data_IF_716106007651
#
_entry.id   IF_716106007651
#
_cell.length_a   1.000
_cell.length_b   1.000
_cell.length_c   1.000
_cell.angle_alpha   90.00
_cell.angle_beta   90.00
_cell.angle_gamma   90.00
#
_symmetry.space_group_name_H-M   'P 1'
#
loop_
_entity.id
_entity.type
_entity.pdbx_description
1 polymer ?
#
# COMPACT_ATOMS: atom_id res chain seq x y z
N UNK A 1 27.92 -25.40 -15.92
CA UNK A 1 26.43 -24.17 -16.02
C UNK A 1 27.60 -23.66 -16.38
N UNK A 2 27.73 -22.50 -17.53
CA UNK A 2 28.02 -21.16 -17.74
C UNK A 2 27.94 -20.48 -16.40
N UNK A 3 28.80 -19.38 -16.11
CA UNK A 3 28.94 -18.46 -14.77
C UNK A 3 27.88 -17.37 -15.50
N UNK A 4 26.74 -17.00 -14.13
CA UNK A 4 25.95 -15.56 -14.56
C UNK A 4 27.04 -14.35 -14.85
N UNK A 5 26.61 -13.92 -15.73
CA UNK A 5 26.81 -12.48 -16.15
C UNK A 5 25.74 -11.40 -15.43
N UNK A 6 26.81 -10.29 -15.36
CA UNK A 6 25.60 -8.93 -14.60
C UNK A 6 25.40 -8.66 -15.61
N UNK A 7 25.48 -8.41 -16.66
CA UNK A 7 25.19 -7.95 -18.41
C UNK A 7 23.42 -8.97 -18.63
N UNK A 8 23.87 -9.99 -18.07
CA UNK A 8 22.01 -10.81 -18.05
C UNK A 8 21.31 -10.65 -17.47
N UNK A 9 21.45 -9.60 -16.60
CA UNK A 9 20.62 -9.10 -15.31
C UNK A 9 19.79 -7.95 -16.12
N UNK A 10 20.08 -7.16 -17.00
CA UNK A 10 19.80 -5.57 -17.45
C UNK A 10 18.68 -6.02 -17.89
N UNK A 11 17.30 -4.97 -17.74
CA UNK A 11 16.23 -5.19 -18.15
C UNK A 11 15.48 -6.18 -17.70
N UNK A 12 15.96 -7.20 -16.61
CA UNK A 12 15.18 -8.74 -15.82
C UNK A 12 15.26 -8.35 -14.55
N UNK A 13 15.96 -7.59 -14.16
CA UNK A 13 16.19 -8.34 -12.23
C UNK A 13 16.24 -6.33 -12.06
N UNK A 14 15.18 -6.20 -10.97
CA UNK A 14 15.29 -5.05 -10.38
C UNK A 14 15.62 -5.08 -8.44
N UNK A 15 16.47 -4.85 -8.06
CA UNK A 15 15.99 -4.77 -6.57
C UNK A 15 15.32 -3.83 -5.69
N UNK A 16 14.57 -4.46 -5.17
CA UNK A 16 13.35 -3.21 -4.81
C UNK A 16 13.88 -2.87 -3.50
N UNK A 17 15.07 -2.93 -2.76
CA UNK A 17 15.68 -1.81 -1.86
C UNK A 17 16.70 -1.33 -1.80
N UNK A 18 16.96 -1.28 -3.19
CA UNK A 18 17.94 -0.11 -3.70
C UNK A 18 17.63 1.40 -4.52
N UNK A 19 16.13 0.52 -5.44
CA UNK A 19 15.49 1.34 -5.72
C UNK A 19 15.03 2.37 -5.51
N UNK A 20 14.67 3.58 -5.90
CA UNK A 20 14.29 4.48 -5.99
C UNK A 20 12.77 4.70 -5.45
N UNK A 21 12.73 5.32 -4.24
CA UNK A 21 11.10 5.24 -3.25
C UNK A 21 9.94 6.10 -3.98
N UNK A 22 8.72 5.35 -4.32
CA UNK A 22 8.02 6.22 -4.86
C UNK A 22 7.28 6.85 -3.77
N UNK A 23 7.28 5.97 -2.09
CA UNK A 23 6.49 6.73 -1.08
C UNK A 23 7.95 6.75 0.25
N UNK A 24 8.47 7.86 0.67
CA UNK A 24 9.09 7.79 1.54
C UNK A 24 8.30 8.47 2.47
N UNK A 25 7.79 7.89 3.61
CA UNK A 25 7.57 8.64 4.91
C UNK A 25 8.01 8.67 6.38
N UNK A 26 8.33 9.53 6.88
CA UNK A 26 9.49 9.39 7.98
C UNK A 26 8.85 9.03 8.89
N UNK A 27 9.10 7.84 9.98
CA UNK A 27 8.56 7.14 10.64
C UNK A 27 7.41 6.81 10.65
N UNK A 28 7.04 6.28 9.33
CA UNK A 28 6.20 5.65 8.87
C UNK A 28 6.16 4.17 7.96
N UNK A 29 6.81 4.76 6.61
CA UNK A 29 7.71 3.92 5.92
C UNK A 29 8.01 4.04 4.78
N UNK A 30 8.14 2.82 3.52
CA UNK A 30 8.64 3.52 2.41
C UNK A 30 7.84 2.15 1.33
N UNK A 31 8.15 2.74 0.01
CA UNK A 31 6.89 2.15 -0.99
C UNK A 31 7.84 1.92 -2.12
N UNK A 32 8.36 0.96 -2.49
CA UNK A 32 8.89 0.66 -4.10
C UNK A 32 7.80 -0.16 -5.20
N UNK A 33 7.41 0.48 -6.16
CA UNK A 33 6.17 -0.04 -7.18
C UNK A 33 6.91 -0.40 -8.33
N UNK A 34 7.04 -1.97 -8.49
CA UNK A 34 7.40 -2.14 -10.22
C UNK A 34 6.35 -2.03 -10.79
N UNK A 35 6.98 -1.09 -12.07
CA UNK A 35 5.69 -1.20 -13.47
C UNK A 35 6.93 -0.85 -14.63
N UNK A 36 5.86 -0.83 -15.72
CA UNK A 36 6.69 -0.70 -17.17
C UNK A 36 7.61 0.46 -17.00
N UNK A 37 7.88 1.34 -15.68
CA UNK A 37 8.85 2.40 -16.24
C UNK A 37 10.48 1.75 -15.58
N UNK A 38 10.56 1.11 -14.58
CA UNK A 38 11.28 0.64 -13.74
C UNK A 38 11.73 -0.62 -14.49
N UNK A 39 10.66 -1.69 -14.87
CA UNK A 39 11.11 -3.01 -15.50
C UNK A 39 10.40 -3.20 -16.30
N UNK A 40 10.36 -2.70 -17.87
CA UNK A 40 9.72 -3.13 -18.89
C UNK A 40 9.13 -4.09 -19.49
N UNK A 41 9.40 -5.43 -18.88
CA UNK A 41 9.25 -6.66 -18.94
C UNK A 41 7.85 -7.05 -18.49
N UNK A 42 7.47 -6.33 -17.30
CA UNK A 42 6.44 -6.45 -16.71
C UNK A 42 4.97 -6.23 -17.72
N UNK A 43 5.61 -5.44 -18.58
CA UNK A 43 4.26 -5.01 -19.47
C UNK A 43 4.17 -6.19 -20.60
N UNK A 44 5.03 -6.88 -20.47
CA UNK A 44 5.33 -8.13 -21.60
C UNK A 44 4.28 -9.38 -20.41
N UNK A 45 4.55 -9.73 -19.52
CA UNK A 45 4.19 -11.11 -18.59
C UNK A 45 2.82 -10.55 -17.84
N UNK A 46 2.27 -9.05 -18.05
CA UNK A 46 1.28 -8.36 -16.99
C UNK A 46 0.82 -8.78 -16.24
N UNK A 47 2.19 -8.46 -15.25
CA UNK A 47 2.24 -7.87 -14.02
C UNK A 47 3.29 -7.14 -13.36
N UNK A 48 2.33 -6.40 -12.62
CA UNK A 48 3.40 -5.59 -11.95
C UNK A 48 3.95 -5.99 -10.06
N UNK A 49 4.53 -5.09 -9.74
CA UNK A 49 4.64 -5.36 -8.18
C UNK A 49 4.93 -4.66 -7.19
N UNK A 50 4.70 -4.66 -5.74
CA UNK A 50 4.91 -3.76 -4.84
C UNK A 50 6.10 -4.39 -3.56
N UNK A 51 6.39 -3.43 -3.19
CA UNK A 51 7.56 -3.83 -1.94
C UNK A 51 7.13 -2.78 -1.01
N UNK A 52 6.95 -2.96 0.27
CA UNK A 52 6.09 -2.15 1.57
C UNK A 52 7.28 -2.58 2.44
N UNK A 53 7.74 -1.16 3.09
CA UNK A 53 8.75 -1.77 4.10
C UNK A 53 7.77 -0.62 5.01
N UNK A 54 7.03 -0.91 6.69
CA UNK A 54 6.63 0.40 7.30
C UNK A 54 7.36 -0.17 9.06
N UNK A 55 7.55 0.90 9.22
CA UNK A 55 8.52 1.46 10.29
C UNK A 55 7.35 0.83 11.94
N UNK A 56 8.07 0.50 12.65
CA UNK A 56 7.32 0.23 14.07
C UNK A 56 5.90 0.63 14.52
N UNK A 57 5.13 0.61 14.88
CA UNK A 57 3.90 0.56 15.22
C UNK A 57 2.69 1.69 14.52
N UNK A 58 3.50 1.20 13.01
CA UNK A 58 2.72 1.99 11.28
C UNK A 58 1.88 1.77 10.85
N UNK A 59 0.76 2.16 10.15
CA UNK A 59 -0.47 1.53 9.41
C UNK A 59 -0.07 1.93 8.15
N UNK A 60 -0.23 1.00 7.32
CA UNK A 60 -0.74 1.15 5.80
C UNK A 60 -2.28 1.35 5.91
N UNK A 61 -3.24 2.55 5.80
CA UNK A 61 -4.25 3.02 5.56
C UNK A 61 -5.09 2.21 4.43
N UNK A 62 -5.72 1.89 4.89
CA UNK A 62 -6.77 0.89 3.69
C UNK A 62 -7.19 1.19 2.20
N UNK A 63 -6.29 0.94 1.42
CA UNK A 63 -6.29 0.98 -0.30
C UNK A 63 -6.62 -0.27 -0.76
N UNK A 64 -6.84 0.11 -2.21
CA UNK A 64 -7.66 -1.13 -3.15
C UNK A 64 -7.05 -0.71 -4.80
N UNK A 65 -6.70 -1.62 -5.40
CA UNK A 65 -6.67 -1.27 -6.77
C UNK A 65 -7.96 -0.80 -7.81
N UNK A 66 -7.17 0.46 -8.50
CA UNK A 66 -8.00 1.18 -9.28
C UNK A 66 -8.81 0.32 -10.65
N UNK A 67 -7.80 -0.97 -10.48
CA UNK A 67 -8.09 -1.41 -12.47
C UNK A 67 -8.35 -2.42 -11.96
N UNK A 68 -8.88 -3.15 -11.09
CA UNK A 68 -9.35 -4.76 -11.27
C UNK A 68 -8.34 -5.70 -10.52
N UNK A 69 -7.31 -5.06 -10.50
CA UNK A 69 -5.70 -5.77 -10.64
C UNK A 69 -5.61 -6.74 -9.10
N UNK A 70 -5.39 -8.04 -8.73
CA UNK A 70 -5.56 -8.51 -7.47
C UNK A 70 -4.13 -8.34 -7.17
N UNK A 71 -4.39 -8.33 -5.84
CA UNK A 71 -2.85 -8.32 -5.42
C UNK A 71 -2.79 -9.50 -4.52
N UNK A 72 -1.59 -10.63 -4.92
CA UNK A 72 -1.04 -11.42 -4.04
C UNK A 72 0.11 -11.22 -3.38
N UNK A 73 -0.18 -10.74 -1.90
CA UNK A 73 0.71 -10.52 -1.28
C UNK A 73 1.75 -11.46 -0.33
N UNK A 74 3.16 -11.69 -0.29
CA UNK A 74 3.38 -12.66 0.19
C UNK A 74 4.11 -11.44 1.56
N UNK A 75 4.09 -12.06 2.90
CA UNK A 75 4.42 -11.60 3.99
C UNK A 75 5.96 -11.88 4.32
N UNK A 76 7.16 -10.94 4.35
CA UNK A 76 8.37 -11.30 4.67
C UNK A 76 8.57 -11.28 5.89
N UNK A 77 7.87 -12.40 6.91
CA UNK A 77 8.20 -12.20 7.95
C UNK A 77 9.81 -13.57 8.15
N UNK A 78 10.60 -13.19 9.27
CA UNK A 78 11.76 -14.10 8.82
C UNK A 78 11.40 -15.74 9.05
N UNK A 79 11.68 -16.88 8.32
CA UNK A 79 10.71 -17.68 8.19
C UNK A 79 9.63 -18.12 7.91
N UNK A 80 8.60 -17.43 7.76
CA UNK A 80 7.20 -17.85 7.26
C UNK A 80 6.98 -16.68 6.02
N UNK A 81 6.61 -17.73 4.80
CA UNK A 81 6.07 -17.12 3.96
C UNK A 81 4.64 -17.66 3.93
N UNK A 82 3.82 -16.38 4.16
CA UNK A 82 2.24 -16.68 3.97
C UNK A 82 2.02 -15.60 3.10
N UNK A 83 0.89 -16.60 1.91
CA UNK A 83 0.58 -15.75 0.35
C UNK A 83 -0.73 -15.61 0.82
N UNK A 84 -1.20 -14.34 0.91
CA UNK A 84 -2.82 -13.77 0.73
C UNK A 84 -2.97 -12.97 -0.37
N UNK A 85 -4.66 -13.20 -1.18
CA UNK A 85 -4.87 -12.61 -1.76
C UNK A 85 -5.94 -11.31 -0.99
N UNK A 86 -5.67 -10.43 -1.53
CA UNK A 86 -6.45 -9.12 -0.56
C UNK A 86 -6.95 -8.20 -2.20
N UNK A 87 -8.32 -7.74 -1.91
CA UNK A 87 -9.33 -6.68 -2.36
C UNK A 87 -9.26 -5.84 -1.49
N UNK A 88 -9.26 -5.37 -0.30
CA UNK A 88 -8.67 -3.98 0.59
C UNK A 88 -8.35 -4.58 1.79
N UNK A 89 -7.53 -3.79 1.82
CA UNK A 89 -6.54 -4.24 3.57
C UNK A 89 -6.23 -3.07 3.80
N UNK A 90 -6.51 -2.99 5.34
CA UNK A 90 -5.10 -2.22 5.94
C UNK A 90 -4.18 -2.78 6.61
N UNK A 91 -2.65 -2.59 7.15
CA UNK A 91 -2.06 -3.61 7.77
C UNK A 91 -1.41 -2.66 8.82
N UNK A 92 -1.23 -2.93 9.87
CA UNK A 92 -0.45 -2.80 10.79
C UNK A 92 1.05 -3.20 11.89
N UNK A 93 1.64 -2.73 11.59
CA UNK A 93 3.25 -2.96 11.91
C UNK A 93 3.06 -2.90 13.43
N UNK A 94 3.66 -3.86 13.76
CA UNK A 94 4.36 -4.77 15.19
C UNK A 94 5.43 -3.17 15.64
N UNK A 95 5.68 -3.31 16.66
CA UNK A 95 7.02 -2.48 17.11
C UNK A 95 7.53 -2.39 16.64
N UNK A 96 8.59 -3.71 15.83
CA UNK A 96 9.33 -3.89 14.87
C UNK A 96 9.31 -3.83 13.54
N UNK A 97 8.09 -3.56 13.23
CA UNK A 97 7.92 -3.27 11.77
C UNK A 97 7.46 -4.16 10.94
N UNK A 98 7.00 -3.89 9.79
CA UNK A 98 6.54 -4.92 8.56
C UNK A 98 6.87 -4.92 7.23
N UNK A 99 7.42 -5.77 7.23
CA UNK A 99 8.19 -6.02 5.36
C UNK A 99 6.43 -6.79 4.58
N UNK A 100 6.25 -6.63 3.34
CA UNK A 100 5.88 -7.21 2.43
C UNK A 100 6.03 -6.85 1.16
N UNK A 101 6.17 -8.10 0.56
CA UNK A 101 6.40 -7.93 -1.29
C UNK A 101 4.88 -8.45 -1.70
N UNK A 102 4.55 -7.86 -2.97
CA UNK A 102 3.07 -8.48 -3.40
C UNK A 102 3.51 -8.44 -5.20
N UNK A 103 2.72 -9.66 -5.39
CA UNK A 103 2.93 -9.20 -7.16
C UNK A 103 1.11 -8.56 -7.52
N UNK A 104 0.87 -8.02 -8.64
CA UNK A 104 -0.06 -7.32 -8.94
C UNK A 104 -0.58 -7.87 -10.57
N UNK A 105 -2.15 -8.54 -10.53
CA UNK A 105 -2.13 -8.64 -11.99
C UNK A 105 -2.39 -7.39 -13.01
N UNK A 106 -1.60 -6.53 -12.46
CA UNK A 106 -1.75 -5.87 -13.77
C UNK A 106 0.16 -4.84 -13.70
N UNK A 107 0.16 -4.58 -14.61
CA UNK A 107 1.70 -4.21 -15.07
C UNK A 107 1.57 -2.95 -14.94
N UNK A 108 1.13 -1.89 -14.52
CA UNK A 108 1.74 -0.97 -13.84
C UNK A 108 0.46 -0.36 -12.66
N UNK A 109 0.90 -1.64 -11.32
CA UNK A 109 -0.03 -0.69 -10.14
C UNK A 109 -0.28 0.33 -10.04
N UNK A 110 -1.75 0.78 -9.51
CA UNK A 110 -2.38 1.96 -8.95
C UNK A 110 -3.50 1.60 -8.44
N UNK A 111 -3.23 2.11 -6.96
CA UNK A 111 -3.73 1.83 -5.36
C UNK A 111 -4.27 3.56 -5.41
N UNK A 112 -5.87 3.31 -4.81
CA UNK A 112 -6.45 4.69 -4.19
C UNK A 112 -6.02 4.18 -2.80
N UNK A 113 -5.92 4.65 -1.67
CA UNK A 113 -6.44 4.81 0.04
C UNK A 113 -7.99 5.41 0.02
N UNK A 114 -8.33 4.71 0.75
CA UNK A 114 -9.62 5.67 1.41
C UNK A 114 -9.06 6.62 2.86
N UNK A 115 -8.50 6.51 3.33
CA UNK A 115 -7.76 7.84 4.42
C UNK A 115 -6.45 8.50 3.80
N UNK A 116 -6.09 9.81 3.90
CA UNK A 116 -5.22 10.65 3.51
C UNK A 116 -5.62 11.72 2.89
N UNK A 117 -4.53 12.53 1.91
CA UNK A 117 -4.30 13.64 1.45
C UNK A 117 -4.82 13.78 0.25
N UNK A 118 -4.60 12.78 -0.77
CA UNK A 118 -5.33 12.49 -1.76
C UNK A 118 -6.64 10.98 -2.06
N UNK A 119 -7.17 10.70 -0.46
CA UNK A 119 -8.49 9.91 -0.33
C UNK A 119 -9.56 9.69 -1.10
N UNK A 120 -10.40 8.85 -0.71
CA UNK A 120 -11.69 8.81 -1.09
C UNK A 120 -12.47 9.66 -0.44
N UNK A 121 -12.28 9.22 0.94
CA UNK A 121 -13.04 9.97 2.15
C UNK A 121 -12.95 11.73 2.23
N UNK A 122 -11.56 12.21 1.94
CA UNK A 122 -11.09 13.86 1.32
C UNK A 122 -12.40 14.41 0.41
N UNK A 123 -11.87 13.30 -0.62
CA UNK A 123 -12.73 13.21 -1.81
C UNK A 123 -14.53 13.80 -1.55
N UNK A 124 -15.14 13.20 -0.48
CA UNK A 124 -16.68 13.13 -0.54
C UNK A 124 -17.06 14.33 0.05
N UNK A 125 -18.37 14.94 0.03
CA UNK A 125 -18.61 15.93 0.68
C UNK A 125 -18.82 15.32 2.29
N UNK A 126 -19.04 16.67 3.02
CA UNK A 126 -19.79 16.53 4.62
C UNK A 126 -21.01 15.73 4.30
N UNK A 127 -21.66 16.30 3.76
CA UNK A 127 -23.08 15.43 3.78
C UNK A 127 -23.37 14.21 2.91
N UNK A 128 -22.56 14.11 2.55
CA UNK A 128 -22.47 12.17 2.06
C UNK A 128 -21.58 11.40 2.87
N UNK A 129 -20.67 12.07 3.53
CA UNK A 129 -20.17 11.08 4.90
C UNK A 129 -21.20 11.15 6.06
N UNK A 130 -21.67 12.03 6.54
CA UNK A 130 -22.47 12.34 7.40
C UNK A 130 -24.09 11.15 7.49
N UNK A 131 -24.51 11.54 6.00
CA UNK A 131 -25.30 10.51 5.37
C UNK A 131 -24.65 9.05 5.65
N UNK A 132 -23.63 8.50 5.00
CA UNK A 132 -23.23 7.09 4.57
C UNK A 132 -22.48 6.34 5.93
N UNK A 133 -22.08 7.15 6.78
CA UNK A 133 -22.27 6.73 8.08
C UNK A 133 -23.02 7.08 9.46
N UNK A 134 -23.88 8.03 9.15
CA UNK A 134 -25.15 8.13 9.75
C UNK A 134 -24.72 8.76 11.14
N UNK A 135 -24.16 9.63 11.21
CA UNK A 135 -23.05 10.29 11.92
C UNK A 135 -23.89 11.91 11.86
N UNK A 136 -23.44 12.73 12.97
CA UNK A 136 -24.07 14.57 12.92
C UNK A 136 -22.04 14.94 12.63
N UNK A 137 -22.49 16.20 12.26
CA UNK A 137 -21.68 17.33 12.05
C UNK A 137 -20.64 17.23 12.58
N UNK A 138 -20.44 16.98 13.91
CA UNK A 138 -19.44 17.41 14.80
C UNK A 138 -18.49 15.94 14.24
N UNK A 139 -19.10 14.89 14.98
CA UNK A 139 -18.60 13.83 14.44
C UNK A 139 -17.65 13.38 12.86
N UNK A 140 -18.29 14.03 11.72
CA UNK A 140 -18.10 14.12 10.97
C UNK A 140 -16.64 14.81 11.05
N UNK A 141 -16.57 16.22 11.37
CA UNK A 141 -15.61 17.31 11.12
C UNK A 141 -14.29 16.49 12.01
N UNK A 142 -14.76 15.96 13.19
CA UNK A 142 -13.75 15.10 13.82
C UNK A 142 -12.81 13.60 13.14
N UNK A 143 -13.66 13.33 12.20
CA UNK A 143 -13.53 12.19 11.51
C UNK A 143 -12.62 12.62 10.07
N UNK A 144 -12.84 13.72 9.81
CA UNK A 144 -11.86 14.28 9.02
C UNK A 144 -10.84 15.18 8.95
N UNK A 145 -10.48 15.56 10.36
CA UNK A 145 -9.24 16.22 10.91
C UNK A 145 -8.79 15.00 10.91
N UNK A 146 -8.79 14.03 11.76
CA UNK A 146 -8.17 13.14 11.49
C UNK A 146 -7.48 12.02 10.85
N UNK A 147 -8.39 11.95 9.21
CA UNK A 147 -8.55 10.82 8.30
C UNK A 147 -8.04 11.50 7.01
N UNK A 148 -7.38 12.92 6.74
CA UNK A 148 -7.70 13.29 5.70
C UNK A 148 -6.33 14.27 5.22
N UNK A 149 -5.75 14.70 6.72
CA UNK A 149 -4.33 15.63 6.58
C UNK A 149 -2.95 14.75 5.78
N UNK A 150 -2.96 13.31 5.91
CA UNK A 150 -1.77 12.90 6.05
C UNK A 150 -1.86 12.15 4.61
N UNK A 151 -1.09 12.07 3.74
CA UNK A 151 -0.31 11.55 2.40
C UNK A 151 -0.99 10.24 2.12
N UNK A 152 -0.73 9.15 2.76
CA UNK A 152 -0.88 8.13 3.52
C UNK A 152 -1.03 7.76 4.80
N UNK A 153 -2.14 7.79 5.74
CA UNK A 153 -2.40 7.63 6.83
C UNK A 153 -1.35 6.49 7.51
N UNK A 154 -0.14 6.76 7.61
CA UNK A 154 0.73 5.81 8.70
C UNK A 154 0.69 6.91 10.17
N UNK A 155 -0.72 6.70 10.38
CA UNK A 155 -0.63 7.65 11.59
C UNK A 155 -0.81 6.19 12.69
N UNK A 156 -0.39 6.60 14.14
CA UNK A 156 -0.36 5.05 15.04
C UNK A 156 -2.16 5.17 14.95
N UNK A 157 -2.65 3.99 15.42
CA UNK A 157 -3.65 3.51 15.78
C UNK A 157 -5.04 4.14 16.20
N UNK A 158 -5.96 4.23 15.38
CA UNK A 158 -7.40 4.56 15.98
C UNK A 158 -8.31 3.14 14.78
N UNK A 159 -7.62 2.21 15.54
CA UNK A 159 -9.06 1.27 15.26
C UNK A 159 -10.99 1.49 16.04
N UNK A 160 -11.45 1.84 15.15
CA UNK A 160 -13.23 1.58 15.81
C UNK A 160 -13.11 0.19 15.49
N UNK A 161 -13.23 -0.29 16.49
CA UNK A 161 -14.27 -1.14 17.10
C UNK A 161 -15.00 -1.34 16.70
N UNK A 162 -15.92 -1.64 15.47
CA UNK A 162 -17.47 -1.82 15.13
C UNK A 162 -17.75 -3.32 15.83
N UNK A 163 -17.99 -2.97 17.78
CA UNK A 163 -18.83 -4.53 17.74
C UNK A 163 -20.36 -4.52 17.41
N UNK A 164 -20.44 -5.79 16.27
CA UNK A 164 -21.54 -6.32 16.84
C UNK A 164 -22.12 -6.88 17.59
#
# INVERSE_FOLDING_TARGET
MPQPKVEDRDGFVINCLEAPLDVDIKDGGRVVVLNTKNLPLVGEVGFGADLFLIDGHSMCSPGFSCDSALQVTCTLLVGVEEFKLFFVVSKIADPEGMSWFSIVTTPDPNFTHLAGRTSVWKALSPEVLQAAFKVDAEVEQLFRSKRTSDAISLSLIVVFSLSL
#
